data_IF_290248828355
#
_entry.id   IF_290248828355
#
_cell.length_a   1.000
_cell.length_b   1.000
_cell.length_c   1.000
_cell.angle_alpha   90.00
_cell.angle_beta   90.00
_cell.angle_gamma   90.00
#
_symmetry.space_group_name_H-M   'P 1'
#
loop_
_entity.id
_entity.type
_entity.pdbx_description
1 polymer ?
#
# COMPACT_ATOMS: atom_id res chain seq x y z
N UNK A 1 -12.04 4.04 22.01
CA UNK A 1 -11.35 3.83 20.30
C UNK A 1 -10.24 4.62 20.56
N UNK A 2 -8.94 4.12 19.58
CA UNK A 2 -8.00 5.33 19.81
C UNK A 2 -8.51 5.57 18.16
N UNK A 3 -8.07 6.97 17.83
CA UNK A 3 -8.69 7.77 17.04
C UNK A 3 -7.43 8.61 15.96
N UNK A 4 -5.82 8.24 16.92
CA UNK A 4 -4.60 8.90 16.68
C UNK A 4 -3.79 8.10 16.48
N UNK A 5 -3.02 8.11 15.46
CA UNK A 5 -1.91 7.15 14.86
C UNK A 5 -0.95 7.73 14.46
N UNK A 6 0.26 7.05 14.03
CA UNK A 6 1.32 7.98 13.58
C UNK A 6 1.71 7.22 11.85
N UNK A 7 1.64 8.09 10.81
CA UNK A 7 1.97 7.51 9.64
C UNK A 7 2.94 6.11 9.45
N UNK A 8 3.76 6.31 10.20
CA UNK A 8 4.87 4.79 10.92
C UNK A 8 4.11 3.93 11.57
N UNK A 9 3.09 3.80 12.10
CA UNK A 9 2.66 2.86 13.17
C UNK A 9 0.96 2.79 13.11
N UNK A 10 0.11 2.54 12.28
CA UNK A 10 -1.21 2.63 11.93
C UNK A 10 -1.85 2.21 13.22
N UNK A 11 -1.23 1.33 13.87
CA UNK A 11 -2.19 0.22 14.36
C UNK A 11 -2.64 -1.07 14.43
N UNK A 12 -3.65 -1.81 14.32
CA UNK A 12 -4.13 -3.17 13.50
C UNK A 12 -3.18 -4.54 13.69
N UNK A 13 -3.43 -5.32 12.79
CA UNK A 13 -3.57 -6.30 13.44
C UNK A 13 -2.54 -6.79 12.15
N UNK A 14 -1.55 -7.61 11.79
CA UNK A 14 -0.92 -8.20 11.31
C UNK A 14 -1.57 -9.35 10.24
N UNK A 15 -1.33 -9.00 9.24
CA UNK A 15 -1.88 -10.23 8.23
C UNK A 15 -1.18 -10.86 7.28
N UNK A 16 -0.01 -10.39 7.05
CA UNK A 16 0.68 -10.86 6.55
C UNK A 16 2.47 -10.30 7.12
N UNK A 17 3.45 -11.64 7.14
CA UNK A 17 3.89 -11.44 7.19
C UNK A 17 5.19 -12.47 6.81
N UNK A 18 6.09 -11.96 5.91
CA UNK A 18 7.08 -12.90 5.26
C UNK A 18 8.37 -12.37 4.55
N UNK A 19 9.09 -13.06 3.43
CA UNK A 19 10.48 -12.26 3.02
C UNK A 19 10.06 -10.87 1.90
N UNK A 20 9.05 -10.39 1.58
CA UNK A 20 8.75 -9.76 0.35
C UNK A 20 8.06 -8.85 1.27
N UNK A 21 7.14 -8.53 2.44
CA UNK A 21 6.80 -7.79 3.06
C UNK A 21 6.11 -7.76 4.69
N UNK A 22 5.72 -7.03 4.89
CA UNK A 22 5.00 -6.80 6.43
C UNK A 22 3.40 -6.20 5.97
N UNK A 23 2.64 -6.55 6.01
CA UNK A 23 1.17 -5.83 5.84
C UNK A 23 0.74 -6.06 7.64
N UNK A 24 0.07 -4.43 7.75
CA UNK A 24 -0.94 -4.58 8.78
C UNK A 24 -1.76 -3.94 8.22
N UNK A 25 -3.37 -4.02 9.13
CA UNK A 25 -4.81 -3.53 8.81
C UNK A 25 -5.03 -3.04 10.15
N UNK A 26 -5.71 -1.89 9.92
CA UNK A 26 -6.58 -1.15 10.95
C UNK A 26 -7.68 -1.13 10.30
N UNK A 27 -8.59 -1.95 10.92
CA UNK A 27 -10.24 -2.22 11.10
C UNK A 27 -11.01 -1.90 12.24
N UNK A 28 -10.27 -0.39 12.71
CA UNK A 28 -11.44 -0.07 13.56
C UNK A 28 -12.84 0.67 13.22
N UNK A 29 -12.48 1.24 11.84
CA UNK A 29 -13.93 2.11 11.34
C UNK A 29 -14.24 0.69 10.40
N UNK A 30 -15.75 1.35 10.13
CA UNK A 30 -17.14 0.39 9.81
C UNK A 30 -16.68 0.11 8.00
N UNK A 31 -16.38 1.44 7.23
CA UNK A 31 -16.28 1.71 6.07
C UNK A 31 -15.68 1.47 5.39
N UNK A 32 -13.90 2.07 6.16
CA UNK A 32 -12.62 2.52 5.55
C UNK A 32 -11.92 1.31 6.30
N UNK A 33 -11.01 0.96 5.89
CA UNK A 33 -9.42 0.42 6.12
C UNK A 33 -8.74 1.47 6.21
N UNK A 34 -7.62 1.13 6.87
CA UNK A 34 -5.99 1.98 6.91
C UNK A 34 -5.43 0.64 6.51
N UNK A 35 -4.76 0.27 5.63
CA UNK A 35 -3.77 -0.65 5.74
C UNK A 35 -1.99 -0.18 5.69
N UNK A 36 -1.06 -0.61 6.13
CA UNK A 36 0.39 -0.45 6.06
C UNK A 36 1.22 -1.46 5.60
N UNK A 37 1.91 -1.19 5.00
CA UNK A 37 3.02 -2.21 3.63
C UNK A 37 4.17 -1.82 4.14
N UNK A 38 5.14 -2.35 4.93
CA UNK A 38 6.76 -2.54 4.88
C UNK A 38 7.18 -3.45 3.82
N UNK A 39 7.54 -2.66 2.66
CA UNK A 39 8.10 -3.41 1.32
C UNK A 39 10.16 -3.69 1.47
N UNK A 40 9.86 -4.79 1.79
CA UNK A 40 11.37 -4.66 1.95
C UNK A 40 12.52 -4.70 0.63
N UNK A 41 13.54 -4.14 1.07
CA UNK A 41 14.32 -4.19 -0.36
C UNK A 41 14.38 -4.80 -1.62
N UNK A 42 14.36 -4.34 -2.46
CA UNK A 42 14.49 -5.39 -3.55
C UNK A 42 13.57 -6.00 -4.07
N UNK A 43 12.61 -5.77 -3.25
CA UNK A 43 11.09 -6.43 -3.63
C UNK A 43 10.23 -5.62 -4.19
N UNK A 44 8.70 -6.44 -4.48
CA UNK A 44 8.01 -6.00 -4.99
C UNK A 44 6.25 -6.73 -4.80
N UNK A 45 5.59 -5.96 -4.74
CA UNK A 45 4.43 -6.71 -4.81
C UNK A 45 4.27 -7.57 -5.69
N UNK A 46 2.64 -8.28 -5.71
CA UNK A 46 2.49 -9.22 -6.62
C UNK A 46 2.18 -8.62 -7.56
N UNK A 47 1.21 -7.14 -7.62
CA UNK A 47 0.44 -6.66 -7.95
C UNK A 47 -1.19 -7.48 -8.24
N UNK A 48 -1.84 -6.55 -8.47
CA UNK A 48 -3.55 -7.00 -8.58
C UNK A 48 -4.69 -5.59 -8.98
N UNK A 49 -5.98 -5.86 -9.04
CA UNK A 49 -6.42 -5.53 -9.37
C UNK A 49 -7.80 -5.60 -8.49
N UNK A 50 -8.45 -4.66 -8.08
CA UNK A 50 -9.78 -4.50 -7.02
C UNK A 50 -11.04 -4.05 -7.93
N UNK A 51 -12.13 -5.18 -8.77
CA UNK A 51 -12.81 -4.37 -9.12
C UNK A 51 -13.90 -3.95 -8.47
N UNK A 52 -14.48 -2.98 -8.72
CA UNK A 52 -15.91 -2.23 -7.55
C UNK A 52 -14.91 -1.42 -6.37
N UNK A 53 -13.23 -1.16 -6.57
CA UNK A 53 -12.99 -0.64 -5.27
C UNK A 53 -11.76 0.15 -5.97
N UNK A 54 -12.21 1.41 -4.95
CA UNK A 54 -10.74 2.75 -5.36
C UNK A 54 -10.14 2.58 -4.08
N UNK A 55 -8.74 3.23 -4.45
CA UNK A 55 -7.59 2.97 -3.25
C UNK A 55 -6.56 3.97 -3.15
N UNK A 56 -6.44 4.56 -1.99
CA UNK A 56 -5.35 5.47 -2.03
C UNK A 56 -3.95 5.11 -1.27
N UNK A 57 -2.80 5.82 -1.67
CA UNK A 57 -1.87 5.06 -1.44
C UNK A 57 -1.22 6.38 -0.85
N UNK A 58 -0.33 6.78 -0.21
CA UNK A 58 0.36 7.04 0.53
C UNK A 58 1.89 6.60 1.15
N UNK A 59 2.53 7.52 0.40
CA UNK A 59 4.32 6.64 0.60
C UNK A 59 4.94 7.67 1.83
N UNK A 60 5.38 6.98 3.04
CA UNK A 60 5.92 7.41 4.12
C UNK A 60 7.48 7.22 4.02
N UNK A 61 8.11 6.52 3.65
CA UNK A 61 10.10 5.95 3.88
C UNK A 61 9.98 5.61 2.55
N UNK A 62 11.57 5.39 2.29
CA UNK A 62 12.29 4.88 1.09
C UNK A 62 11.46 5.16 0.03
N UNK A 63 12.09 4.78 -1.42
CA UNK A 63 12.21 5.47 -2.57
C UNK A 63 12.04 4.15 -3.69
N UNK A 64 11.05 3.77 -4.48
CA UNK A 64 11.03 2.98 -5.36
C UNK A 64 10.17 3.09 -6.32
N UNK A 65 9.34 2.68 -7.57
CA UNK A 65 8.56 3.00 -8.32
C UNK A 65 7.10 2.15 -8.15
N UNK A 66 6.12 2.85 -8.81
CA UNK A 66 4.71 2.08 -8.49
C UNK A 66 4.30 2.02 -10.45
N UNK A 67 3.23 0.97 -10.26
CA UNK A 67 2.64 1.00 -11.76
C UNK A 67 1.00 0.98 -11.49
N UNK A 68 0.24 1.45 -12.19
CA UNK A 68 -0.92 1.62 -12.03
C UNK A 68 -1.48 2.08 -13.68
N UNK A 69 -2.55 1.08 -13.76
CA UNK A 69 -3.24 0.92 -15.15
C UNK A 69 -3.08 -0.52 -15.39
N UNK A 70 -2.16 -1.23 -15.84
CA UNK A 70 -2.27 -2.47 -16.38
C UNK A 70 -0.86 -2.97 -15.72
N UNK A 71 0.09 -4.31 -16.53
CA UNK A 71 1.13 -5.05 -16.05
C UNK A 71 2.52 -4.05 -16.99
N UNK A 72 2.00 -3.61 -18.46
CA UNK A 72 2.41 -3.29 -19.67
C UNK A 72 2.75 -1.37 -19.34
N UNK A 73 2.03 -0.92 -18.25
CA UNK A 73 1.69 0.71 -17.72
C UNK A 73 3.18 0.74 -17.92
N UNK A 74 3.86 1.65 -18.16
CA UNK A 74 5.08 2.77 -17.56
C UNK A 74 5.41 3.63 -16.05
N UNK A 75 6.13 2.11 -15.24
CA UNK A 75 6.55 3.21 -14.00
C UNK A 75 6.74 3.86 -13.85
N UNK A 76 6.54 4.73 -12.97
CA UNK A 76 6.68 6.40 -12.02
C UNK A 76 7.23 6.27 -10.83
N UNK A 77 8.38 7.38 -10.45
CA UNK A 77 8.87 7.31 -9.19
C UNK A 77 7.88 7.31 -8.04
N UNK A 78 8.61 6.91 -6.64
CA UNK A 78 7.58 7.43 -5.88
C UNK A 78 8.50 7.07 -4.15
N UNK A 79 8.47 8.36 -3.32
CA UNK A 79 9.06 8.14 -2.25
C UNK A 79 7.96 9.12 -1.39
N UNK A 80 8.59 9.45 -0.36
CA UNK A 80 8.25 9.62 1.00
C UNK A 80 7.39 11.01 0.61
N UNK A 81 6.13 11.03 0.88
CA UNK A 81 5.05 12.10 0.54
C UNK A 81 4.59 11.77 -1.06
N UNK A 82 4.72 10.89 -1.83
CA UNK A 82 3.87 10.73 -2.57
C UNK A 82 2.86 10.00 -2.14
N UNK A 83 1.04 10.74 -3.08
CA UNK A 83 0.19 9.99 -3.19
C UNK A 83 -0.29 9.80 -4.30
N UNK A 84 -0.87 8.60 -4.49
CA UNK A 84 -1.05 7.74 -5.87
C UNK A 84 -2.68 6.90 -5.84
N UNK A 85 -3.30 7.43 -6.56
CA UNK A 85 -4.71 7.61 -6.29
C UNK A 85 -5.15 6.02 -7.54
N UNK A 86 -5.79 4.64 -7.25
CA UNK A 86 -5.97 3.62 -7.99
C UNK A 86 -7.25 3.91 -8.10
N UNK A 87 -8.00 4.33 -9.66
CA UNK A 87 -8.89 4.27 -10.03
C UNK A 87 -9.66 2.39 -9.86
N UNK A 88 -10.94 2.90 -9.47
CA UNK A 88 -11.67 1.30 -9.86
C UNK A 88 -11.25 0.39 -10.78
N UNK A 89 -11.10 -0.85 -10.12
CA UNK A 89 -10.18 -2.03 -11.09
C UNK A 89 -9.11 -1.74 -11.71
N UNK A 90 -8.30 -0.62 -11.62
CA UNK A 90 -7.09 -0.72 -12.36
C UNK A 90 -5.86 -1.26 -11.66
N UNK A 91 -4.77 -1.94 -12.77
CA UNK A 91 -3.91 -3.24 -11.82
C UNK A 91 -3.07 -2.40 -11.22
N UNK A 92 -2.33 -2.19 -10.05
CA UNK A 92 -1.42 -1.85 -9.24
C UNK A 92 -0.25 -2.79 -8.75
N UNK A 93 1.13 -1.65 -8.99
CA UNK A 93 2.11 -2.61 -8.07
C UNK A 93 3.14 -1.71 -7.61
N UNK A 94 3.89 -2.09 -6.70
CA UNK A 94 5.15 -1.50 -5.95
C UNK A 94 5.94 -2.06 -6.20
N UNK A 95 6.98 -1.66 -6.62
CA UNK A 95 8.60 -2.33 -6.72
C UNK A 95 9.48 -1.44 -5.74
N UNK A 96 10.26 -2.14 -5.06
CA UNK A 96 11.20 -1.36 -4.45
C UNK A 96 12.71 -1.77 -4.72
N UNK A 97 13.36 -0.72 -6.01
CA UNK A 97 14.30 -1.03 -6.32
C UNK A 97 15.39 -0.10 -5.77
N UNK A 98 15.01 0.96 -4.54
CA UNK A 98 16.33 1.57 -3.83
C UNK A 98 17.23 0.48 -3.17
N UNK A 99 17.49 1.55 -1.77
CA UNK A 99 18.79 1.18 -1.40
C UNK A 99 18.35 0.54 0.33
N UNK A 100 17.07 0.89 0.66
CA UNK A 100 15.89 0.95 2.08
C UNK A 100 14.60 0.31 1.81
N UNK A 101 14.46 -0.68 2.63
CA UNK A 101 12.41 -0.74 2.93
C UNK A 101 11.88 0.56 2.50
N UNK A 102 10.53 -0.04 2.18
CA UNK A 102 9.67 1.31 1.62
C UNK A 102 8.62 0.74 3.01
N UNK A 103 7.98 2.02 3.31
CA UNK A 103 6.99 2.04 4.03
C UNK A 103 5.86 2.98 3.68
N UNK A 104 4.45 2.35 2.78
CA UNK A 104 3.39 3.15 2.44
C UNK A 104 2.17 2.20 3.24
N UNK A 105 1.40 3.79 3.20
CA UNK A 105 -0.03 3.23 3.83
C UNK A 105 -1.02 3.51 2.68
N UNK A 106 -2.18 2.76 3.03
CA UNK A 106 -3.41 2.13 1.93
C UNK A 106 -4.26 2.71 2.60
N UNK A 107 -5.76 3.28 1.31
CA UNK A 107 -6.90 3.28 2.23
C UNK A 107 -7.96 2.71 1.34
N UNK A 108 -9.00 2.02 2.04
CA UNK A 108 -9.84 1.06 0.86
C UNK A 108 -10.85 0.58 1.64
N UNK A 109 -11.86 0.59 0.95
CA UNK A 109 -13.52 0.09 1.28
C UNK A 109 -12.92 -1.28 2.55
N UNK A 110 -13.98 -0.54 3.11
CA UNK A 110 -13.81 -2.07 4.48
C UNK A 110 -14.31 -3.45 3.89
N UNK A 111 -15.44 -3.20 3.18
CA UNK A 111 -15.69 -4.24 2.84
C UNK A 111 -14.87 -5.39 1.77
N UNK A 112 -13.53 -5.10 1.36
CA UNK A 112 -12.69 -5.18 0.33
C UNK A 112 -11.19 -6.07 1.87
N UNK A 113 -11.18 -7.49 0.99
CA UNK A 113 -10.04 -8.25 1.31
C UNK A 113 -9.09 -7.96 0.41
N UNK A 114 -7.69 -8.40 1.12
CA UNK A 114 -6.51 -8.18 -0.24
C UNK A 114 -6.24 -8.87 -0.90
#
# INVERSE_FOLDING_TARGET
>A
MQLHYSNTDIGGETIKDDDTYLIKDNRALNNLVVSSTRLYRGKQTRGHRHPGQEEVYVFVQGFGKMIVGNEDSKPFNVGPGSVVLIPDGEFHRVINDGDSNMLFNCVFGGMRNH
#
